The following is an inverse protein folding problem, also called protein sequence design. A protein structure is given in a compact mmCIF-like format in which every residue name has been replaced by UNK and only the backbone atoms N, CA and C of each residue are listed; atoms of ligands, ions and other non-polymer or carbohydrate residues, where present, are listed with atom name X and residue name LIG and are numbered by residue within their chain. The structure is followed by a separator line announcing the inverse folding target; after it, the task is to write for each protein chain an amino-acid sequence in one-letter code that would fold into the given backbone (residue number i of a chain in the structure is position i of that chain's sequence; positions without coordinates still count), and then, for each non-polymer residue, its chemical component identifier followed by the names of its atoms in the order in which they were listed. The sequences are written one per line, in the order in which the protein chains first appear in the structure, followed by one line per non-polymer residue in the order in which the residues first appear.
data_IF_186293870738
#
_entry.id   IF_186293870738
#
_cell.length_a   1.000
_cell.length_b   1.000
_cell.length_c   1.000
_cell.angle_alpha   90.00
_cell.angle_beta   90.00
_cell.angle_gamma   90.00
#
_symmetry.space_group_name_H-M   'P 1'
#
loop_
_entity.id
_entity.type
_entity.pdbx_description
1 polymer ?
#
# COMPACT_ATOMS: atom_id res chain seq x y z
N UNK A 1 3.30 8.17 25.69
CA UNK A 1 4.01 7.24 24.87
C UNK A 1 3.36 6.35 24.28
N UNK A 2 3.80 6.68 22.44
CA UNK A 2 2.62 6.18 21.63
C UNK A 2 3.16 4.84 21.34
N UNK A 3 1.85 3.63 21.26
CA UNK A 3 2.65 2.47 20.93
C UNK A 3 2.84 2.37 19.69
N UNK A 4 4.06 1.66 19.83
CA UNK A 4 5.00 1.57 18.26
C UNK A 4 3.98 0.51 17.80
N UNK A 5 2.92 0.58 16.62
CA UNK A 5 2.57 -0.30 16.19
C UNK A 5 3.57 -0.92 15.07
N UNK A 6 3.19 -2.08 15.67
CA UNK A 6 4.47 -3.60 14.17
C UNK A 6 4.14 -2.92 12.90
N UNK A 7 4.79 -3.06 11.86
CA UNK A 7 4.67 -2.57 10.76
C UNK A 7 4.08 -3.42 10.07
N UNK A 8 3.40 -3.57 8.59
CA UNK A 8 2.51 -4.26 8.18
C UNK A 8 3.42 -5.68 7.64
N UNK A 9 3.31 -6.51 8.11
CA UNK A 9 4.10 -7.93 7.80
C UNK A 9 4.11 -8.21 6.17
N UNK A 10 5.35 -8.59 5.66
CA UNK A 10 5.54 -9.24 4.77
C UNK A 10 5.05 -10.80 4.68
N UNK A 11 4.37 -10.98 3.50
CA UNK A 11 3.89 -12.04 3.47
C UNK A 11 5.40 -13.08 2.81
N UNK A 12 5.32 -14.41 2.99
CA UNK A 12 6.49 -15.34 2.68
C UNK A 12 6.27 -15.51 1.23
N UNK A 13 5.10 -15.46 0.53
CA UNK A 13 4.91 -15.60 -0.82
C UNK A 13 4.70 -14.51 -2.09
N UNK A 14 5.49 -13.65 -1.48
CA UNK A 14 5.40 -12.24 -2.35
C UNK A 14 6.20 -12.64 -3.87
N UNK A 15 5.56 -11.60 -4.47
CA UNK A 15 6.20 -11.62 -5.97
C UNK A 15 6.44 -10.48 -6.13
N UNK A 16 7.84 -10.33 -7.12
CA UNK A 16 8.73 -9.24 -7.28
C UNK A 16 8.28 -8.81 -9.06
N UNK A 17 7.86 -7.31 -9.43
CA UNK A 17 7.85 -7.64 -10.45
C UNK A 17 8.83 -6.03 -11.05
N UNK A 18 8.09 -6.08 -12.11
CA UNK A 18 8.96 -4.66 -12.48
C UNK A 18 8.04 -3.55 -12.46
N UNK A 19 8.40 -2.40 -13.20
CA UNK A 19 7.20 -0.94 -13.68
C UNK A 19 6.34 -1.63 -14.91
N UNK A 20 6.59 -2.91 -15.85
CA UNK A 20 5.97 -3.51 -16.90
C UNK A 20 4.53 -4.08 -16.25
N UNK A 21 4.26 -4.61 -14.90
CA UNK A 21 3.93 -5.09 -14.40
C UNK A 21 2.32 -4.08 -13.45
N UNK A 22 3.16 -2.91 -13.53
CA UNK A 22 1.93 -1.65 -12.25
C UNK A 22 0.68 -1.15 -13.07
N UNK A 23 0.30 -2.13 -14.83
CA UNK A 23 -1.36 -1.41 -14.68
C UNK A 23 -1.99 -2.97 -14.48
N UNK A 24 -0.88 -4.45 -14.43
CA UNK A 24 -1.57 -5.51 -14.14
C UNK A 24 -2.29 -5.40 -12.76
N UNK A 25 -0.90 -4.84 -11.32
CA UNK A 25 -1.33 -5.10 -10.30
C UNK A 25 -1.72 -4.29 -9.50
N UNK A 26 -1.93 -2.88 -9.92
CA UNK A 26 -2.14 -1.63 -9.46
C UNK A 26 -3.35 -0.95 -10.62
N UNK A 27 -4.37 -1.14 -11.05
CA UNK A 27 -5.06 -0.93 -12.29
C UNK A 27 -5.47 0.91 -11.88
N UNK A 28 -5.58 0.85 -10.77
CA UNK A 28 -6.40 2.27 -10.60
C UNK A 28 -5.30 3.28 -10.37
N UNK A 29 -4.32 2.78 -9.30
CA UNK A 29 -3.09 3.58 -9.60
C UNK A 29 -2.51 4.09 -10.57
N UNK A 30 -1.90 2.80 -11.59
CA UNK A 30 -1.67 3.10 -12.98
C UNK A 30 -2.52 3.93 -13.90
N UNK A 31 -3.75 4.20 -13.81
CA UNK A 31 -4.90 5.30 -14.38
C UNK A 31 -4.54 6.62 -14.01
N UNK A 32 -3.97 6.73 -12.76
CA UNK A 32 -3.98 7.88 -12.11
C UNK A 32 -2.74 8.71 -11.73
N UNK A 33 -1.79 7.92 -11.70
CA UNK A 33 -0.72 8.18 -11.30
C UNK A 33 0.55 8.28 -12.21
N UNK A 34 1.13 8.78 -12.86
CA UNK A 34 2.44 8.63 -13.77
C UNK A 34 3.28 8.47 -13.14
N UNK A 35 3.44 8.41 -11.69
CA UNK A 35 4.85 8.33 -11.34
C UNK A 35 4.97 6.89 -10.83
N UNK A 36 3.57 6.11 -10.73
CA UNK A 36 3.28 4.49 -10.19
C UNK A 36 3.73 3.93 -11.44
N UNK A 37 3.95 3.85 -12.86
CA UNK A 37 4.15 3.27 -13.63
C UNK A 37 5.91 3.35 -13.56
N UNK A 38 6.59 4.53 -12.75
CA UNK A 38 7.72 4.44 -12.89
C UNK A 38 8.28 3.41 -11.54
N UNK A 39 7.06 2.88 -10.68
CA UNK A 39 7.44 2.02 -9.61
C UNK A 39 7.99 0.75 -9.32
N UNK A 40 8.56 0.15 -8.49
CA UNK A 40 8.08 -1.43 -8.88
C UNK A 40 7.47 -2.26 -7.66
N UNK A 41 6.70 -2.89 -8.25
CA UNK A 41 5.32 -3.52 -7.75
C UNK A 41 5.97 -4.58 -6.85
N UNK A 42 5.14 -5.37 -5.76
CA UNK A 42 5.38 -6.29 -5.15
C UNK A 42 4.06 -6.74 -4.82
N UNK A 43 3.72 -8.25 -4.65
CA UNK A 43 2.55 -8.31 -4.57
C UNK A 43 2.29 -9.57 -3.90
N UNK A 44 1.17 -10.33 -2.98
CA UNK A 44 0.64 -11.42 -2.67
C UNK A 44 0.20 -12.20 -3.39
N UNK A 45 0.10 -13.17 -4.44
CA UNK A 45 -0.57 -14.09 -4.80
C UNK A 45 -2.41 -14.07 -4.77
N UNK A 46 -3.28 -13.15 -5.47
CA UNK A 46 -4.42 -13.53 -5.24
C UNK A 46 -4.87 -15.04 -5.14
N UNK A 47 -6.20 -14.68 -3.76
CA UNK A 47 -7.10 -15.83 -3.52
C UNK A 47 -7.90 -15.89 -5.56
N UNK A 48 -7.88 -17.38 -5.36
CA UNK A 48 -9.28 -17.38 -6.60
C UNK A 48 -10.21 -16.81 -6.33
N UNK A 49 -10.89 -16.93 -7.59
CA UNK A 49 -12.08 -16.22 -7.77
C UNK A 49 -13.24 -17.01 -6.79
N UNK A 50 -13.89 -16.52 -5.68
CA UNK A 50 -14.46 -17.36 -4.49
C UNK A 50 -15.89 -17.44 -5.36
N UNK A 51 -17.07 -19.01 -5.71
CA UNK A 51 -18.12 -19.50 -5.94
C UNK A 51 -18.50 -20.10 -5.05
N UNK A 52 -19.94 -19.74 -4.45
CA UNK A 52 -20.53 -18.65 -4.71
C UNK A 52 -20.73 -17.46 -3.19
N UNK A 53 -20.15 -16.31 -3.59
CA UNK A 53 -20.21 -15.52 -2.47
C UNK A 53 -19.58 -15.11 -1.77
N UNK A 54 -19.54 -14.16 -0.50
CA UNK A 54 -18.35 -13.70 0.43
C UNK A 54 -17.92 -14.82 1.61
N UNK A 55 -16.52 -14.89 1.21
CA UNK A 55 -15.61 -15.70 2.44
C UNK A 55 -15.23 -15.03 3.19
N UNK A 56 -14.17 -15.66 4.08
CA UNK A 56 -12.90 -14.92 4.96
C UNK A 56 -11.45 -15.14 4.02
N UNK A 57 -11.18 -13.65 4.15
CA UNK A 57 -10.09 -14.24 3.84
C UNK A 57 -8.77 -13.22 4.63
N UNK A 58 -7.22 -13.57 3.91
CA UNK A 58 -6.10 -13.54 4.81
C UNK A 58 -5.84 -12.13 5.06
N UNK A 59 -5.52 -10.47 5.69
CA UNK A 59 -4.98 -9.94 5.51
C UNK A 59 -4.02 -9.88 4.14
N UNK A 60 -3.03 -11.53 3.87
CA UNK A 60 -1.94 -11.49 2.86
C UNK A 60 -3.17 -11.46 1.53
N UNK A 61 -4.43 -11.69 0.98
CA UNK A 61 -4.54 -11.70 0.04
C UNK A 61 -4.95 -10.73 -0.55
N UNK A 62 -4.87 -9.52 0.02
CA UNK A 62 -5.25 -8.52 -0.12
C UNK A 62 -3.76 -7.19 -0.54
N UNK A 63 -2.59 -8.50 -0.23
CA UNK A 63 -1.17 -7.08 0.30
C UNK A 63 -0.75 -6.88 -0.95
N UNK A 64 -0.26 -5.62 -0.91
CA UNK A 64 0.41 -4.94 -2.15
C UNK A 64 1.42 -3.89 -1.65
N UNK A 65 2.59 -3.90 -2.51
CA UNK A 65 3.26 -2.98 -2.12
C UNK A 65 4.11 -2.15 -3.60
N UNK A 66 4.33 -0.65 -3.94
CA UNK A 66 5.50 -0.11 -4.88
C UNK A 66 6.10 0.27 -4.04
N UNK A 67 7.51 0.28 -4.99
CA UNK A 67 8.52 1.22 -4.06
C UNK A 67 8.69 2.17 -5.65
N UNK A 68 8.78 3.82 -5.30
CA UNK A 68 9.08 5.35 -5.58
C UNK A 68 10.40 5.10 -6.02
N UNK A 69 10.67 5.04 -7.07
CA UNK A 69 12.73 5.34 -6.99
C UNK A 69 13.02 6.95 -7.12
N UNK A 70 12.86 7.58 -6.20
CA UNK A 70 12.89 9.03 -6.09
C UNK A 70 14.42 9.54 -6.42
N UNK A 71 14.77 8.60 -5.35
CA UNK A 71 16.82 8.79 -5.37
C UNK A 71 17.36 8.74 -6.54
N UNK A 72 16.75 8.15 -7.40
CA UNK A 72 16.98 7.47 -8.87
C UNK A 72 16.39 8.33 -10.13
N UNK A 73 15.07 8.14 -10.21
CA UNK A 73 14.33 8.97 -11.32
C UNK A 73 14.10 10.13 -11.14
N UNK A 74 14.83 11.20 -12.00
CA UNK A 74 15.01 12.73 -12.09
C UNK A 74 13.62 13.29 -12.34
N UNK A 75 12.72 11.96 -13.23
CA UNK A 75 10.98 12.74 -14.11
C UNK A 75 10.22 12.72 -12.96
N UNK A 76 10.37 11.41 -12.28
CA UNK A 76 9.85 11.09 -11.14
C UNK A 76 9.56 12.34 -9.85
N UNK A 77 10.96 12.89 -9.60
CA UNK A 77 11.43 14.04 -8.60
C UNK A 77 10.33 15.11 -8.88
N UNK A 78 10.46 15.61 -10.18
CA UNK A 78 9.92 16.39 -10.72
C UNK A 78 8.67 16.50 -11.31
N UNK A 79 7.68 15.53 -10.75
CA UNK A 79 6.16 15.34 -11.06
C UNK A 79 5.78 15.87 -9.44
N UNK A 80 7.07 15.02 -8.77
CA UNK A 80 6.11 15.34 -7.34
C UNK A 80 6.44 16.55 -6.26
N UNK A 81 7.87 17.07 -6.59
CA UNK A 81 8.40 17.79 -5.97
C UNK A 81 7.85 18.99 -5.80
N UNK A 82 7.48 20.09 -4.32
CA UNK A 82 7.79 20.92 -4.58
C UNK A 82 8.61 22.01 -5.19
N UNK A 83 8.26 23.28 -5.65
CA UNK A 83 9.21 24.06 -6.00
C UNK A 83 10.15 24.59 -4.77
N UNK A 84 11.22 24.20 -5.39
CA UNK A 84 12.29 24.42 -4.06
C UNK A 84 13.42 23.02 -3.85
N UNK A 85 12.74 22.03 -4.25
CA UNK A 85 13.80 20.83 -4.01
C UNK A 85 13.87 19.37 -3.54
N UNK A 86 13.14 19.93 -2.18
CA UNK A 86 13.10 18.60 -1.54
C UNK A 86 11.90 17.78 -0.92
N UNK A 87 10.91 18.38 -0.82
CA UNK A 87 9.78 18.18 -0.10
C UNK A 87 8.41 17.65 -1.53
N UNK A 88 8.03 16.33 -1.33
CA UNK A 88 6.93 16.15 -1.68
C UNK A 88 5.72 16.97 -1.82
N UNK A 89 4.92 17.29 -3.06
CA UNK A 89 3.41 17.74 -2.56
C UNK A 89 2.44 17.14 -1.91
N UNK A 90 2.56 17.04 -1.06
CA UNK A 90 1.23 16.75 -0.57
C UNK A 90 0.06 16.06 -0.75
N UNK A 91 -0.73 17.27 -1.70
CA UNK A 91 -1.75 16.44 -2.51
C UNK A 91 -1.19 15.32 -3.58
N UNK A 92 -0.45 15.16 -4.09
CA UNK A 92 0.20 14.89 -5.12
C UNK A 92 0.04 13.01 -4.32
N UNK A 93 0.82 13.19 -3.14
CA UNK A 93 0.71 12.04 -2.70
C UNK A 93 -0.26 11.46 -2.24
N UNK A 94 -1.27 12.43 -1.65
CA UNK A 94 -3.10 11.89 -1.05
C UNK A 94 -3.15 11.12 -2.05
N UNK A 95 -3.33 11.26 -3.44
CA UNK A 95 -3.89 10.95 -4.40
C UNK A 95 -2.86 9.46 -5.16
N UNK A 96 -2.26 9.58 -4.85
CA UNK A 96 -1.09 8.34 -5.05
C UNK A 96 -1.50 7.20 -3.12
N UNK A 97 -2.00 7.54 -2.35
CA UNK A 97 -2.31 6.86 -0.80
C UNK A 97 -3.66 6.60 -1.21
N UNK A 98 -5.06 6.92 -2.26
CA UNK A 98 -6.06 6.96 -2.19
C UNK A 98 -6.18 5.50 -3.16
N UNK A 99 -5.35 6.15 -4.45
CA UNK A 99 -5.71 5.01 -5.41
C UNK A 99 -4.69 3.72 -5.27
N UNK A 100 -3.52 3.58 -4.30
CA UNK A 100 -2.96 2.92 -3.60
C UNK A 100 -4.11 1.76 -2.81
N UNK A 101 -4.64 2.38 -2.03
CA UNK A 101 -5.73 1.90 -1.16
C UNK A 101 -6.84 1.20 -2.10
N UNK A 102 -7.53 1.83 -2.54
CA UNK A 102 -8.26 1.51 -4.10
C UNK A 102 -7.83 -0.03 -4.72
N UNK A 103 -7.12 0.04 -5.10
CA UNK A 103 -5.87 -1.36 -5.38
C UNK A 103 -6.08 -3.14 -4.62
N UNK A 104 -5.62 -2.03 -3.53
CA UNK A 104 -5.64 -3.21 -2.49
C UNK A 104 -6.98 -3.71 -2.02
N UNK A 105 -7.88 -2.47 -1.89
CA UNK A 105 -9.50 -2.82 -1.52
C UNK A 105 -10.11 -3.60 -2.41
N UNK A 106 -10.09 -3.48 -3.64
CA UNK A 106 -10.69 -4.16 -5.43
C UNK A 106 -10.01 -5.57 -4.98
N UNK A 107 -8.57 -5.36 -4.99
CA UNK A 107 -8.40 -7.26 -4.80
C UNK A 107 -8.83 -7.89 -3.62
N UNK A 108 -9.32 -7.27 -2.38
CA UNK A 108 -9.56 -7.77 -1.17
C UNK A 108 -11.31 -7.82 -1.82
N UNK A 109 -11.79 -7.05 -2.37
CA UNK A 109 -13.32 -7.52 -2.62
C UNK A 109 -13.47 -8.14 -3.63
N UNK A 110 -12.34 -9.07 -4.72
CA UNK A 110 -12.61 -9.72 -5.88
C UNK A 110 -13.45 -8.72 -6.71
N UNK A 111 -13.37 -7.55 -6.97
CA UNK A 111 -14.27 -6.45 -8.14
C UNK A 111 -13.88 -6.83 -9.76
N UNK A 112 -12.57 -7.73 -9.93
CA UNK A 112 -12.57 -8.12 -11.01
C UNK A 112 -13.45 -9.35 -11.70
N UNK A 113 -14.01 -9.88 -10.51
CA UNK A 113 -14.97 -11.03 -10.99
C UNK A 113 -16.19 -10.88 -11.44
N UNK A 114 -16.52 -10.98 -12.75
CA UNK A 114 -17.72 -10.79 -13.42
C UNK A 114 -18.78 -11.22 -12.55
N UNK A 115 -18.82 -12.30 -11.63
CA UNK A 115 -20.38 -12.56 -10.86
C UNK A 115 -20.24 -11.32 -9.73
N UNK A 116 -19.65 -10.88 -9.30
CA UNK A 116 -19.46 -9.68 -8.44
C UNK A 116 -18.74 -8.53 -8.57
N UNK A 117 -20.02 -8.04 -9.62
CA UNK A 117 -19.92 -6.70 -10.67
C UNK A 117 -19.85 -5.43 -9.06
N UNK A 118 -18.55 -5.30 -8.66
CA UNK A 118 -18.24 -4.10 -7.67
C UNK A 118 -17.73 -2.99 -7.55
N UNK A 119 -18.11 -1.59 -7.22
CA UNK A 119 -17.53 -0.52 -7.53
C UNK A 119 -16.69 -0.45 -6.10
N UNK A 120 -15.50 0.38 -5.96
CA UNK A 120 -14.88 0.31 -4.22
C UNK A 120 -14.53 1.99 -4.56
N UNK A 121 -14.92 2.58 -3.52
CA UNK A 121 -15.08 4.35 -3.44
C UNK A 121 -14.46 4.80 -1.87
N UNK A 122 -13.60 5.58 -2.00
CA UNK A 122 -13.21 6.09 -0.61
C UNK A 122 -14.10 7.01 0.20
N UNK A 123 -14.08 6.37 1.18
CA UNK A 123 -15.37 7.12 2.52
C UNK A 123 -14.43 7.76 3.31
N UNK A 124 -13.52 7.88 3.88
CA UNK A 124 -12.45 8.87 4.90
C UNK A 124 -11.27 8.02 4.94
N UNK A 125 -9.84 9.00 4.96
CA UNK A 125 -8.73 8.53 5.30
C UNK A 125 -8.70 9.85 6.69
N UNK A 126 -7.76 8.58 7.85
CA UNK A 126 -7.01 8.98 8.50
C UNK A 126 -5.66 8.38 8.62
N UNK A 127 -5.08 8.74 9.89
CA UNK A 127 -3.83 8.65 10.05
C UNK A 127 -2.27 9.59 9.10
N UNK A 128 -2.73 10.62 9.12
CA UNK A 128 -2.33 11.36 7.88
C UNK A 128 -0.75 12.50 8.36
N UNK A 129 -0.40 11.82 9.83
CA UNK A 129 0.74 12.31 10.13
C UNK A 129 2.13 12.10 9.47
N UNK A 130 1.83 11.42 8.20
CA UNK A 130 3.09 11.58 7.65
C UNK A 130 3.23 13.44 6.77
N UNK A 131 2.29 13.99 6.36
CA UNK A 131 2.10 14.77 5.90
C UNK A 131 2.22 16.17 7.12
N UNK A 132 2.29 16.04 8.75
CA UNK A 132 2.31 16.61 10.00
C UNK A 132 3.95 16.87 9.74
N UNK A 133 4.31 17.67 9.95
CA UNK A 133 5.90 18.31 10.86
C UNK A 133 5.25 19.36 11.81
N UNK A 134 5.99 19.48 12.41
CA UNK A 134 6.65 20.40 13.64
C UNK A 134 6.99 21.71 13.07
N UNK A 135 6.37 22.16 12.32
CA UNK A 135 6.34 23.62 10.82
C UNK A 135 7.73 23.63 10.37
N UNK A 136 8.54 22.19 10.70
CA UNK A 136 9.70 22.54 9.81
C UNK A 136 10.10 21.61 8.88
N UNK A 137 9.80 20.20 8.99
CA UNK A 137 9.93 19.88 7.47
C UNK A 137 8.89 18.05 7.98
N UNK A 138 8.23 17.98 6.86
CA UNK A 138 7.88 16.70 6.27
C UNK A 138 8.38 15.35 5.97
N UNK A 139 8.35 14.47 6.77
CA UNK A 139 9.32 13.65 6.49
C UNK A 139 9.38 13.09 5.14
N UNK A 140 7.74 13.21 4.23
CA UNK A 140 7.96 12.77 2.65
C UNK A 140 9.02 13.81 1.96
N UNK A 141 10.30 13.29 1.73
CA UNK A 141 11.22 13.73 0.71
C UNK A 141 11.13 12.73 -0.69
N UNK A 142 11.81 13.93 -1.83
CA UNK A 142 12.42 13.55 -2.89
C UNK A 142 13.73 12.63 -2.84
N UNK A 143 14.07 13.43 -1.92
CA UNK A 143 15.56 12.55 -1.88
C UNK A 143 15.79 11.37 -1.90
N UNK A 144 14.40 10.34 -1.18
CA UNK A 144 14.38 9.12 -0.84
C UNK A 144 14.25 8.56 -1.22
N UNK A 145 14.14 7.16 -1.74
CA UNK A 145 12.97 6.30 -2.61
C UNK A 145 12.09 5.79 -1.46
N UNK A 146 10.69 5.99 -1.68
CA UNK A 146 9.66 5.71 -0.86
C UNK A 146 8.91 4.53 -1.17
N UNK A 147 8.41 3.74 -0.31
CA UNK A 147 7.40 2.18 -0.80
C UNK A 147 6.38 2.41 0.30
N UNK A 148 5.02 2.22 -0.57
CA UNK A 148 4.05 2.07 0.11
C UNK A 148 3.68 0.60 0.24
N UNK A 149 3.09 0.25 1.38
CA UNK A 149 3.07 -1.28 1.68
C UNK A 149 1.56 -1.30 2.26
N UNK A 150 0.48 -2.25 1.68
CA UNK A 150 -1.02 -2.00 2.51
C UNK A 150 -1.61 -3.30 2.26
N UNK A 151 -2.31 -3.36 3.25
CA UNK A 151 -3.47 -4.38 3.34
C UNK A 151 -4.62 -4.29 3.84
N UNK A 152 -5.39 -4.57 3.52
CA UNK A 152 -7.15 -4.94 4.11
C UNK A 152 -7.12 -4.91 5.66
N UNK A 153 -7.20 -4.79 6.74
CA UNK A 153 -6.94 -4.75 8.21
C UNK A 153 -8.05 -4.90 9.02
N UNK A 154 -9.44 -4.30 8.38
CA UNK A 154 -10.68 -4.65 8.83
C UNK A 154 -11.65 -5.13 7.90
N UNK A 155 -13.03 -5.67 7.98
CA UNK A 155 -13.73 -5.51 7.07
C UNK A 155 -15.31 -5.75 7.65
N UNK A 156 -16.49 -4.85 7.44
CA UNK A 156 -17.54 -4.70 7.74
C UNK A 156 -18.33 -5.54 7.03
N UNK A 157 -19.72 -5.14 6.70
CA UNK A 157 -20.41 -5.97 5.58
C UNK A 157 -20.47 -5.18 4.08
N UNK A 158 -20.10 -4.09 4.42
CA UNK A 158 -19.59 -3.28 2.71
C UNK A 158 -18.51 -2.48 2.97
N UNK A 159 -17.82 -2.51 4.23
CA UNK A 159 -16.38 -1.57 3.91
C UNK A 159 -15.51 -2.60 4.60
N UNK A 160 -14.22 -1.43 3.95
CA UNK A 160 -12.95 -2.38 4.15
C UNK A 160 -12.51 -1.20 4.93
N UNK A 161 -11.15 -1.46 6.20
CA UNK A 161 -10.39 -0.16 6.38
C UNK A 161 -8.74 -0.61 5.63
N UNK A 162 -8.44 -0.19 4.92
CA UNK A 162 -6.95 -0.31 4.80
C UNK A 162 -5.90 0.39 5.26
N UNK A 163 -5.09 -0.58 5.80
CA UNK A 163 -3.36 0.02 6.23
C UNK A 163 -2.86 0.81 5.10
N UNK A 164 -2.24 1.48 5.04
CA UNK A 164 -1.27 1.82 3.65
C UNK A 164 0.66 2.65 4.99
N UNK A 165 1.30 1.73 5.23
CA UNK A 165 2.70 1.84 5.55
C UNK A 165 3.01 2.65 4.26
N UNK A 166 4.08 3.77 5.08
CA UNK A 166 4.98 4.51 4.24
C UNK A 166 6.13 4.29 4.99
N UNK A 167 6.81 4.13 3.77
CA UNK A 167 8.75 3.71 4.31
C UNK A 167 9.17 4.28 3.62
N UNK A 168 10.81 4.63 4.34
CA UNK A 168 11.90 4.75 3.31
C UNK A 168 12.64 3.88 3.19
N UNK A 169 13.21 3.37 1.80
CA UNK A 169 13.88 2.59 1.74
C UNK A 169 15.37 3.46 1.65
N UNK A 170 16.16 3.11 2.71
CA UNK A 170 17.75 3.35 3.09
C UNK A 170 18.44 1.88 2.22
N UNK A 171 19.61 2.37 1.66
CA UNK A 171 20.29 1.90 0.94
C UNK A 171 21.54 1.72 1.26
N UNK A 172 21.89 0.70 1.59
CA UNK A 172 23.44 0.50 2.24
C UNK A 172 24.49 0.24 1.33
N UNK A 173 25.45 0.87 0.69
CA UNK A 173 26.45 0.64 -0.34
C UNK A 173 27.71 -0.39 0.20
N UNK A 174 27.47 -0.04 1.88
CA UNK A 174 28.41 -0.61 2.53
C UNK A 174 28.36 -1.82 3.08
N UNK A 175 27.51 -2.52 3.13
CA UNK A 175 27.48 -3.21 3.94
C UNK A 175 27.49 -4.85 3.35
N UNK A 176 28.32 -5.64 3.51
CA UNK A 176 28.72 -6.70 2.55
C UNK A 176 26.67 -7.84 2.66
N UNK A 177 26.45 -7.58 1.47
CA UNK A 177 25.06 -8.21 0.96
C UNK A 177 24.55 -6.98 0.48
N UNK A 178 24.41 -5.99 0.62
CA UNK A 178 23.73 -4.88 -0.06
C UNK A 178 22.56 -4.82 -0.14
N UNK A 179 21.93 -5.10 1.50
CA UNK A 179 20.48 -5.25 2.07
C UNK A 179 19.92 -3.58 2.07
N UNK A 180 18.57 -3.88 1.21
CA UNK A 180 17.71 -2.35 1.78
C UNK A 180 17.65 -2.82 3.36
N UNK A 181 16.89 -1.50 3.66
CA UNK A 181 16.60 -1.09 5.22
C UNK A 181 15.60 -0.50 5.03
N UNK A 182 14.43 -0.48 5.70
CA UNK A 182 13.23 0.46 5.73
C UNK A 182 13.18 0.98 6.72
N UNK A 183 12.93 2.76 6.86
CA UNK A 183 12.48 3.62 8.04
C UNK A 183 11.22 3.94 7.55
N UNK A 184 10.36 3.41 8.89
CA UNK A 184 8.86 3.24 8.80
C UNK A 184 8.61 5.17 9.43
N UNK A 185 7.93 5.35 8.21
CA UNK A 185 7.78 7.43 8.16
C UNK A 185 6.36 7.19 8.63
N UNK A 186 5.17 6.58 8.61
CA UNK A 186 4.23 6.41 9.07
C UNK A 186 3.23 5.68 8.54
N UNK A 187 1.80 5.67 8.45
CA UNK A 187 0.29 4.81 8.42
C UNK A 187 -0.64 5.47 8.54
N UNK A 188 -1.35 5.43 6.99
CA UNK A 188 -2.85 6.61 6.61
C UNK A 188 -3.46 5.05 6.89
N UNK A 189 -4.54 5.24 7.17
CA UNK A 189 -5.73 4.39 7.21
C UNK A 189 -7.05 4.75 6.51
N UNK A 190 -7.48 4.34 5.28
CA UNK A 190 -8.17 4.50 4.16
C UNK A 190 -9.44 3.37 4.84
N UNK A 191 -10.64 4.41 4.43
CA UNK A 191 -11.88 3.91 4.89
C UNK A 191 -12.78 3.49 3.56
N UNK A 192 -13.06 2.43 2.69
CA UNK A 192 -13.10 2.04 1.60
C UNK A 192 -14.83 0.96 1.59
N UNK A 193 -15.21 1.38 0.58
CA UNK A 193 -16.37 1.24 0.88
C UNK A 193 -17.20 0.40 -0.65
N UNK A 194 -17.61 -0.24 -0.34
CA UNK A 194 -18.05 -1.50 -1.84
C UNK A 194 -19.66 -1.09 -1.80
N UNK A 195 -20.04 -0.51 -3.79
CA UNK A 195 -21.35 -1.10 -4.19
C UNK A 195 -21.39 -1.86 -5.21
N UNK A 196 -22.62 -2.26 -5.19
CA UNK A 196 -22.88 -2.68 -6.54
C UNK A 196 -22.75 -1.88 -8.01
N UNK A 197 -22.47 -2.50 -8.70
CA UNK A 197 -22.40 -1.53 -9.95
C UNK A 197 -23.38 -1.07 -10.57
N UNK A 198 -24.42 -2.19 -10.56
CA UNK A 198 -25.83 -2.21 -11.44
C UNK A 198 -27.01 -1.22 -10.71
N UNK A 199 -26.67 -1.10 -9.14
CA UNK A 199 -27.55 -0.68 -8.56
C UNK A 199 -27.52 0.69 -7.98
N UNK A 200 -25.92 0.62 -7.64
CA UNK A 200 -25.18 1.40 -6.63
C UNK A 200 -25.35 1.63 -5.25
N UNK A 201 -26.18 0.49 -4.71
CA UNK A 201 -26.50 -0.09 -3.52
C UNK A 201 -25.67 -0.54 -2.70
N UNK A 202 -25.27 -0.28 -1.28
CA UNK A 202 -23.96 -1.44 -0.60
C UNK A 202 -23.95 -3.03 -1.36
N UNK A 203 -23.14 -3.50 -1.25
CA UNK A 203 -22.86 -4.92 -1.46
C UNK A 203 -21.91 -5.64 -0.57
N UNK A 204 -21.43 -7.07 -0.43
CA UNK A 204 -20.76 -7.37 0.61
C UNK A 204 -19.58 -7.84 0.02
N UNK A 205 -18.25 -7.41 1.43
CA UNK A 205 -17.27 -7.97 1.07
C UNK A 205 -16.59 -9.21 1.62
N UNK A 206 -15.79 -9.53 1.25
CA UNK A 206 -14.77 -10.62 2.12
C UNK A 206 -14.61 -10.60 3.20
N UNK A 207 -15.17 -11.45 4.74
CA UNK A 207 -14.72 -11.31 5.93
C UNK A 207 -13.36 -11.14 6.02
N UNK A 208 -12.85 -10.63 7.19
CA UNK A 208 -10.92 -10.78 7.20
C UNK A 208 -10.60 -12.30 8.56
N UNK A 209 -9.62 -12.92 8.09
CA UNK A 209 -9.31 -14.00 8.87
C UNK A 209 -8.31 -13.30 9.55
N UNK A 210 -8.14 -14.13 10.93
CA UNK A 210 -6.56 -13.88 11.84
C UNK A 210 -5.41 -14.14 11.03
N UNK A 211 -4.18 -13.52 11.00
CA UNK A 211 -2.93 -13.60 10.11
C UNK A 211 -2.63 -14.87 10.25
N UNK A 212 -1.48 -15.10 9.05
CA UNK A 212 -1.23 -15.69 8.82
C UNK A 212 0.57 -16.08 9.44
N UNK A 213 1.63 -17.23 9.13
CA UNK A 213 3.16 -17.03 9.70
C UNK A 213 3.81 -16.18 9.62
N UNK A 214 4.60 -16.12 9.99
CA UNK A 214 6.03 -14.91 9.42
C UNK A 214 6.71 -15.33 8.62
N UNK A 215 7.32 -14.31 7.75
CA UNK A 215 8.65 -14.54 7.05
C UNK A 215 10.15 -14.30 7.85
N UNK A 216 10.80 -15.99 7.37
CA UNK A 216 12.10 -15.51 7.79
C UNK A 216 12.60 -14.34 8.29
N UNK A 217 12.66 -13.43 6.92
CA UNK A 217 13.27 -11.94 7.52
C UNK A 217 12.16 -10.95 7.95
N UNK A 218 11.09 -11.11 8.19
CA UNK A 218 10.24 -10.64 9.54
C UNK A 218 10.97 -11.02 10.84
N UNK A 219 11.35 -12.62 10.80
CA UNK A 219 11.09 -12.84 12.33
C UNK A 219 12.64 -12.51 12.46
N UNK A 220 13.91 -12.58 11.39
CA UNK A 220 14.75 -11.89 11.85
C UNK A 220 15.04 -10.35 12.14
N UNK A 221 14.60 -9.63 11.04
CA UNK A 221 13.95 -8.12 11.47
C UNK A 221 13.44 -7.82 13.16
N UNK A 222 12.11 -8.61 13.59
CA UNK A 222 11.86 -8.82 14.34
C UNK A 222 12.96 -9.12 15.93
N UNK A 223 13.50 -10.03 15.92
CA UNK A 223 14.67 -10.07 16.84
C UNK A 223 15.74 -8.81 16.73
N UNK A 224 16.21 -8.15 15.61
CA UNK A 224 17.30 -6.93 15.71
C UNK A 224 16.23 -5.85 16.46
N UNK A 225 14.82 -5.85 16.04
CA UNK A 225 14.04 -4.63 16.94
C UNK A 225 13.92 -5.18 18.35
N UNK A 226 13.92 -5.92 18.79
CA UNK A 226 13.77 -6.59 20.37
C UNK A 226 15.48 -6.56 21.36
N UNK A 227 16.56 -5.90 20.53
CA UNK A 227 17.82 -6.04 21.26
C UNK A 227 18.04 -4.54 21.31
#
# INVERSE_FOLDING_TARGET
MAARHPGLRVPSNVLCGTHEDVPRVFPVLADVSAGALRGTPRWAPAPAPDTPGPSRRAPSASWLEITYPFSSDATLRYIYMMPGGDRLRAGRFLEELDAFSADVSMRHADTFNPDRPLLVVTAAHDGLSVFGGDGVSSPLSAQHDLRLRGAVVSAGTSSMEVRTDVLRVLRDPGRPGGGEREEHLGSCYTVMVTLDKRTLGKAAVHGLQAGEPLSDDDERAAAQRAT
#
